data_IF_963977085974
#
_entry.id   IF_963977085974
#
_cell.length_a   1.000
_cell.length_b   1.000
_cell.length_c   1.000
_cell.angle_alpha   90.00
_cell.angle_beta   90.00
_cell.angle_gamma   90.00
#
_symmetry.space_group_name_H-M   'P 1'
#
loop_
_entity.id
_entity.type
_entity.pdbx_description
1 polymer ?
#
# COMPACT_ATOMS: atom_id res chain seq x y z
N UNK A 1 22.52 -4.52 -9.97
CA UNK A 1 21.37 -3.43 -10.96
C UNK A 1 22.11 -2.32 -10.25
N UNK A 2 21.80 -1.15 -11.16
CA UNK A 2 22.15 0.21 -10.56
C UNK A 2 20.66 0.85 -10.25
N UNK A 3 20.36 1.69 -9.38
CA UNK A 3 19.62 2.52 -8.97
C UNK A 3 20.03 3.75 -8.90
N UNK A 4 19.36 4.77 -10.20
CA UNK A 4 19.71 6.13 -10.05
C UNK A 4 18.50 7.06 -9.77
N UNK A 5 18.70 7.93 -9.71
CA UNK A 5 17.57 9.33 -9.37
C UNK A 5 16.96 9.65 -10.98
N UNK A 6 15.84 9.68 -10.95
CA UNK A 6 15.27 9.96 -12.71
C UNK A 6 15.44 11.64 -12.81
N UNK A 7 16.67 11.46 -14.23
CA UNK A 7 16.73 13.31 -14.04
C UNK A 7 15.61 13.81 -14.88
N UNK A 8 15.53 15.09 -14.14
CA UNK A 8 14.13 16.20 -14.33
C UNK A 8 14.38 17.12 -13.09
N UNK A 9 13.43 18.07 -13.10
CA UNK A 9 12.60 18.86 -12.14
C UNK A 9 11.93 17.99 -11.38
N UNK A 10 11.98 17.93 -9.83
CA UNK A 10 11.59 17.08 -9.05
C UNK A 10 9.98 18.06 -8.83
N UNK A 11 8.91 17.45 -8.53
CA UNK A 11 7.64 18.03 -8.17
C UNK A 11 7.30 18.14 -6.54
N UNK A 12 8.32 17.08 -6.28
CA UNK A 12 8.54 17.47 -4.70
C UNK A 12 9.92 17.34 -3.76
N UNK A 13 10.03 17.31 -2.95
CA UNK A 13 11.43 17.99 -2.80
C UNK A 13 12.00 16.94 -1.38
N UNK A 14 10.62 15.68 -1.96
CA UNK A 14 11.44 14.59 -0.66
C UNK A 14 11.14 13.25 -1.46
N UNK A 15 10.58 13.35 -3.00
CA UNK A 15 10.30 12.56 -3.73
C UNK A 15 11.87 12.13 -4.19
N UNK A 16 12.11 10.81 -4.73
CA UNK A 16 13.57 9.87 -5.35
C UNK A 16 14.67 9.99 -4.47
N UNK A 17 14.18 9.77 -2.86
CA UNK A 17 15.99 9.63 -1.91
C UNK A 17 16.19 8.22 -2.07
N UNK A 18 17.39 7.78 -3.14
CA UNK A 18 17.71 7.10 -3.85
C UNK A 18 18.55 6.62 -2.22
N UNK A 19 19.16 7.50 -1.54
CA UNK A 19 19.52 7.38 -0.20
C UNK A 19 18.73 6.16 0.92
N UNK A 20 17.61 6.84 1.38
CA UNK A 20 16.37 6.77 1.52
C UNK A 20 16.13 5.01 1.44
N UNK A 21 15.95 4.90 0.05
CA UNK A 21 15.96 3.53 -0.43
C UNK A 21 16.68 2.32 -0.33
N UNK A 22 18.02 3.04 -0.16
CA UNK A 22 19.18 2.15 0.08
C UNK A 22 19.09 1.88 1.65
N UNK A 23 19.03 2.40 2.50
CA UNK A 23 18.76 2.81 3.97
C UNK A 23 17.64 1.78 4.55
N UNK A 24 16.81 1.83 3.56
CA UNK A 24 15.88 0.14 4.16
C UNK A 24 16.16 -1.07 3.73
N UNK A 25 16.74 -1.49 2.68
CA UNK A 25 17.17 -2.26 1.78
C UNK A 25 18.42 -3.20 2.75
N UNK A 26 19.23 -2.01 2.73
CA UNK A 26 20.50 -2.39 3.90
C UNK A 26 20.38 -2.87 5.03
N UNK A 27 19.39 -2.18 5.63
CA UNK A 27 18.80 -2.41 6.97
C UNK A 27 18.22 -4.12 6.96
N UNK A 28 17.24 -4.22 5.90
CA UNK A 28 16.37 -5.67 6.14
C UNK A 28 17.25 -6.91 5.25
N UNK A 29 18.44 -6.48 5.27
CA UNK A 29 19.36 -7.71 4.46
C UNK A 29 19.75 -8.36 5.48
N UNK A 30 19.56 -8.23 6.58
CA UNK A 30 19.95 -9.31 8.18
C UNK A 30 18.87 -9.39 9.04
N UNK A 31 17.90 -9.52 8.14
CA UNK A 31 16.62 -10.04 8.45
C UNK A 31 16.11 -11.28 7.73
N UNK A 32 14.73 -12.12 7.75
CA UNK A 32 14.43 -13.26 7.24
C UNK A 32 12.99 -12.03 5.60
N UNK A 33 13.37 -10.97 5.93
CA UNK A 33 12.52 -10.28 4.71
C UNK A 33 13.07 -10.18 3.39
N UNK A 34 12.70 -11.00 2.36
CA UNK A 34 13.76 -10.92 1.47
C UNK A 34 13.76 -9.56 0.41
N UNK A 35 14.61 -9.50 0.63
CA UNK A 35 15.68 -7.85 0.03
C UNK A 35 16.49 -8.36 -1.26
N UNK A 36 16.69 -7.38 -2.43
CA UNK A 36 17.85 -7.53 -3.00
C UNK A 36 19.32 -7.01 -2.12
N UNK A 37 20.35 -8.02 -2.07
CA UNK A 37 21.53 -7.36 -1.35
C UNK A 37 21.75 -6.03 -1.53
N UNK A 38 21.83 -4.82 -1.16
CA UNK A 38 22.59 -3.68 -1.48
C UNK A 38 24.01 -3.50 -1.26
N UNK A 39 25.18 -3.20 -2.28
CA UNK A 39 25.94 -3.27 -2.61
C UNK A 39 26.83 -1.88 -1.78
N UNK A 40 26.81 -1.09 -2.52
CA UNK A 40 27.47 0.47 -2.14
C UNK A 40 25.91 1.53 -2.42
N UNK A 41 26.23 2.76 -2.06
CA UNK A 41 25.80 4.09 -2.00
C UNK A 41 26.64 4.71 -2.37
N UNK A 42 26.04 5.40 -3.65
CA UNK A 42 27.29 6.95 -3.82
C UNK A 42 25.91 8.32 -3.93
N UNK A 43 26.67 8.79 -3.30
CA UNK A 43 25.98 10.28 -3.28
C UNK A 43 26.80 11.26 -3.91
N UNK A 44 27.90 11.09 -4.53
CA UNK A 44 28.83 11.93 -5.16
C UNK A 44 27.86 12.35 -6.82
N UNK A 45 27.42 13.30 -7.44
CA UNK A 45 27.06 13.88 -8.35
C UNK A 45 27.81 13.56 -9.39
N UNK A 46 28.77 13.47 -8.83
CA UNK A 46 30.26 13.88 -10.33
C UNK A 46 30.22 12.48 -10.91
N UNK A 47 29.72 11.34 -10.29
CA UNK A 47 30.29 9.87 -10.90
C UNK A 47 29.28 9.59 -12.04
N UNK A 48 27.87 9.81 -11.72
CA UNK A 48 27.13 9.69 -13.02
C UNK A 48 26.06 10.82 -13.03
N UNK A 49 26.52 11.74 -12.40
CA UNK A 49 25.57 12.87 -12.38
C UNK A 49 24.40 12.58 -11.56
N UNK A 50 23.98 11.95 -11.16
CA UNK A 50 23.00 11.65 -9.89
C UNK A 50 23.68 11.19 -8.62
N UNK A 51 22.79 11.11 -7.54
CA UNK A 51 23.48 10.04 -6.77
C UNK A 51 22.36 8.70 -7.14
N UNK A 52 23.25 7.65 -6.65
CA UNK A 52 22.57 6.14 -7.38
C UNK A 52 23.09 4.88 -5.94
N UNK A 53 22.62 4.06 -5.86
CA UNK A 53 23.07 2.14 -5.41
C UNK A 53 23.21 1.13 -6.49
N UNK A 54 23.85 0.46 -5.72
CA UNK A 54 24.39 -0.94 -6.55
C UNK A 54 23.86 -1.68 -5.72
N UNK A 55 22.84 -2.57 -6.42
CA UNK A 55 22.27 -3.61 -6.37
C UNK A 55 22.37 -5.09 -6.25
N UNK A 56 21.62 -6.04 -5.73
CA UNK A 56 21.77 -7.23 -6.63
C UNK A 56 20.28 -7.17 -7.54
N UNK A 57 20.87 -8.09 -8.97
CA UNK A 57 19.79 -8.26 -9.73
C UNK A 57 18.84 -9.77 -9.26
N UNK A 58 17.93 -9.33 -9.01
CA UNK A 58 17.39 -10.81 -8.63
C UNK A 58 16.46 -11.42 -9.98
N UNK A 59 16.84 -12.29 -10.05
CA UNK A 59 16.33 -13.28 -11.54
C UNK A 59 15.32 -14.23 -11.24
N UNK A 60 14.33 -13.45 -10.85
CA UNK A 60 12.63 -14.14 -10.95
C UNK A 60 11.43 -13.58 -12.00
N UNK A 61 10.62 -13.94 -11.31
CA UNK A 61 9.27 -14.01 -12.59
C UNK A 61 8.50 -12.34 -11.12
N UNK A 62 8.12 -11.59 -11.79
CA UNK A 62 6.82 -10.80 -11.86
C UNK A 62 5.56 -10.44 -12.27
N UNK A 63 4.31 -10.78 -11.23
CA UNK A 63 2.86 -11.22 -11.88
C UNK A 63 2.47 -9.76 -12.01
N UNK A 64 2.44 -9.48 -12.91
CA UNK A 64 2.14 -7.80 -13.50
C UNK A 64 0.27 -7.95 -13.27
N UNK A 65 -0.24 -9.31 -13.44
CA UNK A 65 -2.03 -8.97 -13.13
C UNK A 65 -1.56 -10.10 -11.66
N UNK A 66 -2.15 -9.14 -10.63
CA UNK A 66 -2.49 -9.61 -9.27
C UNK A 66 -3.33 -11.39 -8.97
N UNK A 67 -4.02 -11.78 -10.50
CA UNK A 67 -5.13 -12.74 -10.48
C UNK A 67 -4.23 -14.08 -10.93
N UNK A 68 -2.94 -13.53 -11.16
CA UNK A 68 -1.89 -14.88 -11.59
C UNK A 68 -2.33 -16.16 -12.88
N UNK A 69 -2.92 -15.74 -14.06
CA UNK A 69 -3.81 -16.22 -14.89
C UNK A 69 -3.26 -17.41 -15.48
N UNK A 70 -1.99 -17.77 -15.47
CA UNK A 70 -1.34 -18.83 -16.34
C UNK A 70 -0.45 -19.83 -15.48
N UNK A 71 -1.26 -19.80 -14.28
CA UNK A 71 -0.54 -20.69 -13.06
C UNK A 71 -1.86 -22.04 -13.11
N UNK A 72 -1.15 -23.06 -11.82
CA UNK A 72 -2.51 -24.11 -11.28
C UNK A 72 -2.91 -23.75 -10.48
N UNK A 73 -4.40 -23.89 -9.90
CA UNK A 73 -4.86 -22.84 -8.98
C UNK A 73 -3.94 -23.09 -7.45
N UNK A 74 -2.81 -24.44 -6.85
CA UNK A 74 -2.22 -24.61 -5.92
C UNK A 74 -0.91 -23.61 -6.00
N UNK A 75 -0.72 -23.74 -6.52
CA UNK A 75 0.73 -23.03 -7.00
C UNK A 75 0.35 -21.56 -7.06
N UNK A 76 -0.99 -20.85 -7.46
CA UNK A 76 -1.56 -19.20 -7.30
C UNK A 76 -1.60 -19.24 -5.91
N UNK A 77 -2.40 -20.17 -4.85
CA UNK A 77 -2.62 -20.18 -4.29
C UNK A 77 -1.45 -20.15 -2.98
N UNK A 78 -0.42 -20.71 -3.34
CA UNK A 78 1.17 -20.72 -2.74
C UNK A 78 1.71 -19.32 -2.76
N UNK A 79 1.75 -18.78 -4.10
CA UNK A 79 2.11 -17.62 -4.79
C UNK A 79 1.56 -16.20 -3.26
N UNK A 80 0.00 -16.23 -3.65
CA UNK A 80 -0.39 -15.44 -2.67
C UNK A 80 -0.37 -15.72 -1.13
N UNK A 81 -0.19 -16.82 -0.78
CA UNK A 81 0.16 -17.35 0.78
C UNK A 81 1.63 -16.58 1.07
N UNK A 82 2.77 -16.79 0.44
CA UNK A 82 3.38 -16.58 0.31
C UNK A 82 4.24 -14.57 0.44
N UNK A 83 3.29 -14.17 -0.38
CA UNK A 83 3.16 -12.64 -0.21
C UNK A 83 2.59 -12.44 1.00
N UNK A 84 1.63 -12.67 1.83
CA UNK A 84 1.36 -12.56 2.66
C UNK A 84 2.38 -12.84 3.95
N UNK A 85 2.71 -13.99 4.21
CA UNK A 85 3.68 -14.13 5.16
C UNK A 85 5.03 -13.02 4.78
N UNK A 86 5.21 -13.11 3.40
CA UNK A 86 6.43 -11.83 3.36
C UNK A 86 5.99 -10.31 4.33
N UNK A 87 4.90 -10.13 3.73
CA UNK A 87 4.58 -8.76 4.39
C UNK A 87 4.59 -8.89 5.87
N UNK A 88 3.72 -9.72 6.44
CA UNK A 88 3.64 -10.12 7.94
C UNK A 88 5.11 -10.08 8.95
N UNK A 89 6.46 -11.18 7.56
CA UNK A 89 7.65 -10.55 8.27
C UNK A 89 8.44 -9.22 8.27
N UNK A 90 7.93 -8.63 7.46
CA UNK A 90 8.50 -6.71 7.04
C UNK A 90 7.94 -5.97 8.32
N UNK A 91 6.72 -6.64 8.58
CA UNK A 91 5.57 -5.64 9.90
C UNK A 91 6.23 -6.62 11.39
N UNK A 92 7.09 -7.34 11.36
CA UNK A 92 7.44 -8.03 12.49
C UNK A 92 9.08 -7.46 12.73
N UNK A 93 9.51 -6.87 12.26
CA UNK A 93 11.17 -6.42 11.99
C UNK A 93 10.55 -5.02 13.13
N UNK A 94 11.31 -5.42 13.97
CA UNK A 94 11.89 -3.88 15.67
C UNK A 94 13.06 -2.91 14.37
N UNK A 95 12.01 -1.69 14.14
CA UNK A 95 12.89 -0.75 13.45
C UNK A 95 13.96 -0.65 14.41
N UNK A 96 14.18 -0.55 15.31
CA UNK A 96 15.22 -0.52 16.30
C UNK A 96 16.49 -1.46 16.05
N UNK A 97 15.75 -2.88 16.02
CA UNK A 97 16.88 -3.50 15.93
C UNK A 97 18.00 -4.08 14.45
N UNK A 98 17.23 -2.94 13.74
CA UNK A 98 17.64 -2.57 12.43
C UNK A 98 18.52 -1.42 12.06
N UNK A 99 18.60 -0.33 12.87
CA UNK A 99 19.17 1.34 12.93
C UNK A 99 17.98 1.64 12.26
N UNK A 100 16.49 1.67 12.22
CA UNK A 100 15.78 2.54 11.48
C UNK A 100 15.10 2.92 12.69
N UNK A 101 15.13 3.62 13.87
CA UNK A 101 14.35 3.97 14.71
C UNK A 101 14.12 5.73 14.31
N UNK A 102 14.97 5.82 13.48
CA UNK A 102 14.34 7.26 12.82
C UNK A 102 14.17 7.54 11.46
N UNK A 103 13.96 6.26 10.99
CA UNK A 103 13.04 6.88 9.57
C UNK A 103 11.66 6.93 9.19
N UNK A 104 10.98 6.89 10.52
CA UNK A 104 9.62 7.93 10.65
C UNK A 104 9.16 8.17 11.79
N UNK A 105 8.23 8.34 11.75
CA UNK A 105 7.31 8.91 13.48
C UNK A 105 6.63 7.20 13.44
N UNK A 106 7.06 6.97 15.00
CA UNK A 106 6.29 5.75 15.16
C UNK A 106 4.64 5.96 15.75
N UNK A 107 4.06 6.85 16.18
CA UNK A 107 2.96 7.34 16.37
C UNK A 107 2.09 8.45 15.55
N UNK A 108 1.16 8.62 15.36
CA UNK A 108 0.16 9.57 14.67
C UNK A 108 -0.19 9.10 13.13
N UNK A 109 0.56 8.32 12.65
CA UNK A 109 0.48 7.67 11.44
C UNK A 109 -0.60 8.39 10.68
N UNK A 110 -2.37 7.85 11.02
CA UNK A 110 -3.39 7.75 10.49
C UNK A 110 -3.77 9.41 10.41
N UNK A 111 -3.50 10.17 11.46
CA UNK A 111 -3.42 11.97 11.11
C UNK A 111 -2.74 12.14 10.43
N UNK A 112 -1.59 12.12 10.41
CA UNK A 112 -0.77 12.73 9.37
C UNK A 112 -1.20 12.70 8.13
N UNK A 113 -1.39 11.08 7.87
CA UNK A 113 -2.03 10.64 6.17
C UNK A 113 -3.00 11.40 6.15
N UNK A 114 -4.47 11.75 6.80
CA UNK A 114 -5.94 12.57 7.24
C UNK A 114 -5.36 14.11 6.56
N UNK A 115 -4.37 14.30 7.38
CA UNK A 115 -4.07 15.95 7.12
C UNK A 115 -3.51 15.94 5.90
N UNK A 116 -2.44 15.20 5.25
CA UNK A 116 -1.73 15.09 4.15
C UNK A 116 -3.15 14.86 3.26
N UNK A 117 -3.45 14.04 2.96
CA UNK A 117 -4.63 13.64 2.19
C UNK A 117 -5.95 14.84 1.43
N UNK A 118 -6.02 15.34 3.35
CA UNK A 118 -7.00 16.62 3.31
C UNK A 118 -6.44 17.85 2.31
N UNK A 119 -5.13 18.12 2.48
CA UNK A 119 -4.24 19.53 1.45
C UNK A 119 -4.19 19.16 -0.23
N UNK A 120 -3.77 17.52 -0.11
CA UNK A 120 -3.29 16.92 -1.50
C UNK A 120 -5.12 17.30 -2.21
N UNK A 121 -6.00 16.81 -1.59
CA UNK A 121 -7.37 16.69 -2.12
C UNK A 121 -8.40 18.28 -2.57
N UNK A 122 -7.92 19.04 -1.40
CA UNK A 122 -8.37 20.39 -2.09
C UNK A 122 -7.74 21.57 -2.79
N UNK A 123 -5.99 20.77 -2.60
CA UNK A 123 -5.12 21.79 -3.83
C UNK A 123 -5.79 21.26 -5.15
N UNK A 124 -5.89 19.38 -5.02
CA UNK A 124 -6.40 19.30 -6.42
C UNK A 124 -7.62 19.67 -7.39
N UNK A 125 -8.56 19.76 -5.96
CA UNK A 125 -9.79 20.42 -6.44
C UNK A 125 -10.19 21.47 -7.02
N UNK A 126 -8.91 22.62 -6.53
CA UNK A 126 -9.42 23.48 -7.23
C UNK A 126 -8.32 23.72 -8.49
N UNK A 127 -8.17 22.82 -8.88
CA UNK A 127 -7.18 22.93 -10.22
C UNK A 127 -8.00 23.52 -11.41
N UNK A 128 -8.11 24.11 -12.18
CA UNK A 128 -8.82 24.57 -13.14
C UNK A 128 -8.50 24.32 -14.64
N UNK A 129 -9.22 23.07 -15.51
CA UNK A 129 -9.02 22.93 -16.71
C UNK A 129 -8.73 23.89 -17.53
N UNK A 130 -7.86 23.87 -18.46
CA UNK A 130 -7.47 25.39 -19.44
C UNK A 130 -8.30 25.31 -20.41
N UNK A 131 -9.09 24.89 -20.87
CA UNK A 131 -9.92 25.28 -21.81
C UNK A 131 -11.28 25.83 -21.49
N UNK A 132 -11.45 24.88 -20.82
CA UNK A 132 -13.42 25.07 -19.77
C UNK A 132 -12.97 26.03 -19.03
N UNK A 133 -11.64 26.25 -18.26
CA UNK A 133 -11.70 26.54 -16.68
C UNK A 133 -12.73 26.49 -15.84
N UNK A 134 -13.23 25.47 -15.90
CA UNK A 134 -14.04 24.31 -15.03
C UNK A 134 -12.84 23.86 -14.08
N UNK A 135 -13.55 23.97 -12.30
CA UNK A 135 -12.41 23.54 -11.33
C UNK A 135 -12.80 21.84 -11.23
N UNK A 136 -11.51 21.20 -11.49
CA UNK A 136 -11.79 19.77 -11.03
C UNK A 136 -12.82 19.30 -9.83
N UNK A 137 -13.20 20.01 -8.93
CA UNK A 137 -14.06 19.72 -8.21
C UNK A 137 -14.04 19.21 -6.98
N UNK A 138 -14.37 18.89 -5.77
CA UNK A 138 -14.15 18.36 -4.67
C UNK A 138 -14.75 16.48 -5.04
N UNK A 139 -14.04 15.68 -4.48
CA UNK A 139 -14.46 14.27 -4.13
C UNK A 139 -15.72 13.86 -3.45
N UNK A 140 -16.58 13.26 -4.51
CA UNK A 140 -17.92 13.19 -3.23
C UNK A 140 -17.68 12.60 -2.03
N UNK A 141 -18.74 12.79 -1.31
CA UNK A 141 -18.93 12.74 0.57
C UNK A 141 -17.04 13.35 0.74
N UNK A 142 -16.83 14.11 0.21
CA UNK A 142 -15.15 14.50 0.96
C UNK A 142 -14.88 15.38 2.06
N UNK A 143 -15.91 15.91 2.38
CA UNK A 143 -16.32 16.39 4.20
C UNK A 143 -16.35 15.34 5.01
N UNK A 144 -17.51 14.17 4.60
CA UNK A 144 -17.73 13.35 5.82
C UNK A 144 -16.69 12.60 5.51
N UNK A 145 -16.24 11.94 4.51
CA UNK A 145 -15.06 11.18 5.12
C UNK A 145 -14.12 11.74 5.42
N UNK A 146 -13.68 12.81 5.65
CA UNK A 146 -12.64 13.37 5.82
C UNK A 146 -13.13 14.26 7.91
N UNK A 147 -14.41 13.81 8.10
CA UNK A 147 -14.70 14.41 9.44
C UNK A 147 -14.32 12.54 10.16
N UNK A 148 -15.17 11.40 9.59
CA UNK A 148 -15.21 10.31 9.57
C UNK A 148 -13.43 9.70 9.70
N UNK A 149 -12.51 10.12 8.98
CA UNK A 149 -11.11 9.68 8.65
C UNK A 149 -10.70 10.60 10.19
N UNK A 150 -10.95 11.88 10.54
CA UNK A 150 -10.11 12.27 11.94
C UNK A 150 -10.78 11.95 12.80
N UNK A 151 -12.07 11.26 13.25
CA UNK A 151 -12.10 11.00 14.45
C UNK A 151 -11.49 10.02 14.69
N UNK A 152 -10.23 10.06 15.59
CA UNK A 152 -9.40 9.15 16.38
C UNK A 152 -10.11 7.88 17.23
N UNK A 153 -11.77 8.58 17.93
CA UNK A 153 -12.39 7.40 18.45
C UNK A 153 -12.47 5.86 17.52
N UNK A 154 -12.46 6.21 15.94
CA UNK A 154 -12.41 5.18 14.92
C UNK A 154 -11.07 5.06 14.58
N UNK A 155 -10.20 5.43 14.76
CA UNK A 155 -9.08 5.54 14.11
C UNK A 155 -8.14 4.02 14.50
N UNK A 156 -7.30 3.26 13.55
CA UNK A 156 -6.58 2.08 14.25
C UNK A 156 -5.84 2.53 15.26
N UNK A 157 -5.80 1.48 16.02
CA UNK A 157 -4.20 2.21 17.60
C UNK A 157 -3.43 2.25 16.68
N UNK A 158 -2.34 2.71 17.54
CA UNK A 158 -1.05 3.20 16.74
C UNK A 158 -0.35 2.03 16.84
N UNK A 159 0.56 1.79 15.55
CA UNK A 159 1.74 0.60 15.86
C UNK A 159 2.61 1.00 14.75
N UNK A 160 3.91 1.09 15.44
CA UNK A 160 5.12 1.69 14.93
C UNK A 160 6.06 0.61 14.03
N UNK A 161 5.24 -0.05 13.11
CA UNK A 161 6.04 -0.73 12.58
C UNK A 161 6.41 0.13 11.00
N UNK A 162 7.63 -0.91 10.50
CA UNK A 162 8.45 -0.72 9.33
C UNK A 162 7.17 -1.06 8.71
N UNK A 163 6.77 0.06 7.71
CA UNK A 163 5.45 -0.26 6.24
C UNK A 163 6.70 0.10 5.12
N UNK A 164 5.82 -0.39 3.55
CA UNK A 164 6.33 -0.37 2.66
C UNK A 164 5.88 0.77 2.08
N UNK A 165 4.71 1.04 1.93
CA UNK A 165 3.56 2.13 1.44
C UNK A 165 2.89 1.75 -0.02
N UNK A 166 3.47 0.76 -0.37
CA UNK A 166 3.13 0.44 -1.98
C UNK A 166 3.13 -1.17 -1.92
N UNK A 167 2.48 -2.05 -1.08
CA UNK A 167 2.75 -3.36 -0.82
C UNK A 167 1.67 -3.82 -1.92
N UNK A 168 2.16 -4.66 -2.85
CA UNK A 168 1.23 -5.62 -3.60
C UNK A 168 2.03 -6.03 -4.75
N UNK A 169 1.11 -7.34 -5.12
CA UNK A 169 1.44 -8.86 -6.23
C UNK A 169 2.91 -7.93 -7.04
N UNK A 170 2.55 -7.24 -7.80
CA UNK A 170 3.17 -6.50 -8.89
C UNK A 170 4.58 -6.10 -8.29
N UNK A 171 4.67 -5.71 -6.69
CA UNK A 171 5.39 -4.86 -6.92
C UNK A 171 6.67 -6.13 -5.89
N UNK A 172 6.80 -7.24 -6.27
CA UNK A 172 7.10 -9.15 -5.72
C UNK A 172 8.06 -9.23 -6.50
N UNK A 173 9.17 -10.08 -6.42
CA UNK A 173 9.83 -10.82 -7.19
C UNK A 173 9.80 -12.22 -6.43
N UNK A 174 9.50 -13.12 -7.56
CA UNK A 174 9.03 -14.31 -7.03
C UNK A 174 10.35 -15.26 -7.89
N UNK A 175 10.72 -16.77 -7.15
CA UNK A 175 11.37 -17.33 -7.37
C UNK A 175 10.58 -18.42 -8.76
N UNK A 176 11.87 -18.39 -9.84
CA UNK A 176 11.64 -18.69 -10.80
C UNK A 176 10.46 -20.17 -11.31
N UNK A 177 10.49 -21.05 -10.32
CA UNK A 177 9.92 -21.69 -10.68
C UNK A 177 8.63 -22.45 -9.33
N UNK A 178 9.54 -22.27 -7.49
CA UNK A 178 8.68 -21.87 -6.43
C UNK A 178 7.78 -21.02 -6.49
N UNK A 179 7.00 -21.36 -5.72
CA UNK A 179 6.05 -19.88 -4.97
C UNK A 179 6.33 -19.36 -4.00
N UNK A 180 7.51 -18.43 -3.98
CA UNK A 180 8.59 -18.45 -3.26
C UNK A 180 9.22 -16.69 -3.40
N UNK A 181 8.32 -15.51 -2.75
CA UNK A 181 8.87 -14.26 -2.97
C UNK A 181 10.33 -14.26 -2.40
N UNK A 182 11.45 -13.97 -3.37
CA UNK A 182 12.57 -13.52 -3.16
C UNK A 182 13.45 -12.08 -3.00
N UNK A 183 12.28 -11.04 -3.35
CA UNK A 183 12.45 -10.22 -3.47
C UNK A 183 11.22 -8.65 -3.21
N UNK A 184 11.42 -8.10 -2.22
CA UNK A 184 10.42 -6.81 -2.19
C UNK A 184 11.33 -5.99 -3.38
N UNK A 185 10.49 -5.62 -4.32
CA UNK A 185 11.16 -4.42 -5.23
C UNK A 185 9.94 -3.47 -5.41
N UNK A 186 10.81 -2.40 -5.55
CA UNK A 186 10.47 -1.33 -6.59
C UNK A 186 10.30 -1.96 -8.50
N UNK A 187 9.27 -1.87 -8.72
CA UNK A 187 9.83 -2.14 -10.51
C UNK A 187 10.01 -1.16 -11.26
N UNK A 188 11.70 -1.13 -11.50
CA UNK A 188 12.15 -0.43 -12.83
C UNK A 188 11.99 -1.32 -13.76
N UNK A 189 11.06 -0.55 -14.50
CA UNK A 189 10.97 -0.90 -15.67
C UNK A 189 13.08 -0.39 -16.73
N UNK A 190 13.61 -1.59 -16.81
CA UNK A 190 14.56 -2.14 -17.15
C UNK A 190 14.08 -1.42 -18.93
N UNK A 191 14.29 -0.51 -19.60
CA UNK A 191 14.32 -0.95 -20.67
C UNK A 191 15.80 -1.28 -21.84
N UNK A 192 15.03 -2.19 -22.57
CA UNK A 192 16.05 -2.77 -23.25
C UNK A 192 16.36 -1.37 -24.78
N UNK A 193 17.53 -1.39 -24.92
CA UNK A 193 18.38 -0.27 -25.41
C UNK A 193 17.41 0.52 -26.91
N UNK A 194 15.71 -0.15 -27.49
CA UNK A 194 15.52 1.01 -27.65
C UNK A 194 13.79 0.26 -27.18
N UNK A 195 13.42 1.42 -27.24
CA UNK A 195 11.67 1.31 -26.70
C UNK A 195 10.94 1.27 -28.12
N UNK A 196 10.00 0.43 -27.87
CA UNK A 196 8.80 0.46 -28.99
C UNK A 196 7.99 1.83 -28.38
N UNK A 197 7.43 2.19 -29.51
CA UNK A 197 6.24 3.46 -29.01
C UNK A 197 5.40 3.97 -28.02
N UNK A 198 4.96 2.99 -27.50
CA UNK A 198 3.66 3.21 -27.16
C UNK A 198 3.96 2.94 -25.20
N UNK A 199 5.35 2.53 -24.52
CA UNK A 199 5.10 2.32 -23.33
C UNK A 199 5.77 3.51 -22.74
N UNK A 200 5.56 4.74 -22.16
CA UNK A 200 5.55 5.79 -21.50
C UNK A 200 4.76 5.69 -20.69
N UNK A 201 4.46 4.68 -19.75
CA UNK A 201 3.98 4.73 -18.47
C UNK A 201 5.43 4.39 -17.74
N UNK A 202 6.02 5.65 -16.96
CA UNK A 202 6.99 5.19 -16.02
C UNK A 202 6.23 5.32 -14.74
N UNK A 203 5.89 4.08 -14.05
CA UNK A 203 5.66 3.83 -12.40
C UNK A 203 7.16 3.86 -11.96
N UNK A 204 6.70 5.21 -10.93
CA UNK A 204 7.43 5.41 -9.98
C UNK A 204 7.83 4.24 -8.60
N UNK A 205 9.28 4.26 -8.47
CA UNK A 205 9.95 3.21 -7.13
C UNK A 205 8.83 3.05 -6.06
N UNK A 206 8.72 2.47 -5.32
CA UNK A 206 8.10 2.21 -4.28
C UNK A 206 8.90 2.42 -2.65
N UNK A 207 9.61 1.81 -2.55
CA UNK A 207 10.22 1.77 -1.06
C UNK A 207 10.53 3.44 -0.42
N UNK A 208 9.97 4.69 -1.55
CA UNK A 208 10.02 5.75 -1.62
C UNK A 208 9.12 6.40 -0.81
N UNK A 209 8.03 5.25 -0.66
CA UNK A 209 6.91 5.74 0.40
C UNK A 209 7.13 5.13 1.77
N UNK A 210 7.91 3.89 2.48
CA UNK A 210 8.25 3.52 2.88
C UNK A 210 8.94 4.41 4.49
N UNK A 211 8.20 3.44 5.34
CA UNK A 211 7.84 4.71 6.29
C UNK A 211 8.21 3.62 8.00
N UNK A 212 7.79 4.63 9.09
CA UNK A 212 7.32 3.44 10.36
C UNK A 212 6.00 4.31 9.83
N UNK A 213 5.16 3.21 10.49
CA UNK A 213 3.90 3.41 10.12
C UNK A 213 3.00 2.31 10.81
N UNK A 214 1.41 2.47 10.93
CA UNK A 214 0.52 1.44 10.57
C UNK A 214 0.23 0.45 9.55
N UNK A 215 0.97 -0.65 10.11
CA UNK A 215 0.59 -2.00 9.12
C UNK A 215 -0.67 -2.37 8.39
N UNK A 216 -1.94 -1.86 9.07
CA UNK A 216 -3.23 -2.10 8.36
C UNK A 216 -3.03 -1.01 6.62
N UNK A 217 -2.15 -0.48 6.63
CA UNK A 217 -2.12 0.76 5.29
C UNK A 217 -1.46 -0.31 4.21
N UNK A 218 -0.95 -1.20 4.76
CA UNK A 218 -0.18 -2.29 3.52
C UNK A 218 -0.89 -3.58 3.05
N UNK A 219 -1.82 -4.16 4.26
CA UNK A 219 -2.78 -5.14 4.30
C UNK A 219 -4.07 -4.53 3.44
N UNK A 220 -4.29 -3.96 3.21
CA UNK A 220 -5.25 -2.75 3.01
C UNK A 220 -4.95 -2.63 1.29
N UNK A 221 -3.55 -2.47 0.86
CA UNK A 221 -3.33 -1.92 -0.13
C UNK A 221 -3.03 -3.56 -0.89
N UNK A 222 -2.58 -4.39 -0.40
CA UNK A 222 -2.55 -5.72 -0.94
C UNK A 222 -4.30 -6.69 -1.26
N UNK A 223 -4.95 -6.15 -0.44
CA UNK A 223 -6.42 -6.75 -0.69
C UNK A 223 -7.23 -5.69 -1.12
N UNK A 224 -6.82 -4.70 -1.89
CA UNK A 224 -7.46 -3.62 -2.81
C UNK A 224 -8.22 -4.57 -3.78
N UNK A 225 -7.87 -5.20 -4.63
CA UNK A 225 -8.30 -5.61 -6.04
C UNK A 225 -9.58 -6.78 -5.57
N UNK A 226 -9.36 -7.63 -4.38
CA UNK A 226 -10.84 -7.68 -3.92
C UNK A 226 -12.15 -6.72 -3.45
N UNK A 227 -11.64 -5.67 -3.26
CA UNK A 227 -13.03 -4.54 -2.84
C UNK A 227 -13.20 -3.85 -4.39
N UNK A 228 -12.52 -3.58 -5.48
CA UNK A 228 -12.35 -3.19 -6.23
C UNK A 228 -12.77 -3.43 -7.05
N UNK A 229 -13.27 -5.27 -7.35
CA UNK A 229 -13.71 -6.05 -8.17
C UNK A 229 -15.42 -5.98 -7.95
N UNK A 230 -15.68 -5.52 -6.79
CA UNK A 230 -16.76 -5.54 -6.87
C UNK A 230 -17.92 -4.40 -7.59
N UNK A 231 -17.14 -3.14 -7.54
CA UNK A 231 -17.34 -1.94 -8.58
C UNK A 231 -17.51 -2.21 -9.89
N UNK A 232 -18.88 -1.59 -10.50
CA UNK A 232 -19.57 -1.49 -11.58
C UNK A 232 -18.16 -1.25 -12.26
N UNK A 233 -17.48 -1.65 -13.98
CA UNK A 233 -16.70 -1.21 -14.78
C UNK A 233 -16.12 -0.06 -14.75
N UNK A 234 -17.66 0.70 -15.00
CA UNK A 234 -18.04 2.35 -15.21
C UNK A 234 -17.42 3.25 -14.28
N UNK A 235 -17.34 2.41 -12.74
CA UNK A 235 -16.56 3.18 -11.41
C UNK A 235 -15.64 2.74 -11.14
N UNK A 236 -14.99 2.47 -12.07
CA UNK A 236 -13.58 2.25 -11.55
C UNK A 236 -12.72 1.64 -12.93
N UNK A 237 -11.47 1.84 -12.61
CA UNK A 237 -10.29 1.74 -14.28
C UNK A 237 -9.54 -0.17 -13.73
N UNK A 238 -9.02 -0.25 -12.29
CA UNK A 238 -8.68 -1.13 -12.10
C UNK A 238 -9.45 -2.18 -11.49
N UNK A 239 -10.71 -2.84 -12.06
CA UNK A 239 -11.42 -3.57 -11.61
C UNK A 239 -10.89 -5.00 -12.40
N UNK A 240 -10.33 -5.88 -11.54
CA UNK A 240 -9.40 -7.13 -11.97
C UNK A 240 -11.15 -7.93 -11.12
N UNK A 241 -12.29 -8.26 -12.48
CA UNK A 241 -13.06 -9.37 -12.28
C UNK A 241 -12.94 -10.30 -12.05
N UNK A 242 -11.65 -11.20 -12.14
CA UNK A 242 -11.43 -12.15 -11.33
C UNK A 242 -11.20 -12.42 -9.64
N UNK A 243 -11.18 -11.66 -9.23
CA UNK A 243 -11.61 -11.27 -7.64
C UNK A 243 -12.72 -11.29 -7.24
N UNK A 244 -13.59 -11.48 -8.21
CA UNK A 244 -15.07 -11.41 -7.60
C UNK A 244 -15.30 -12.90 -6.59
N UNK A 245 -15.95 -13.39 -6.10
CA UNK A 245 -16.40 -14.50 -5.46
C UNK A 245 -16.46 -15.87 -6.48
N UNK A 246 -15.39 -16.70 -5.92
CA UNK A 246 -15.72 -17.88 -6.79
C UNK A 246 -14.92 -18.06 -8.15
N UNK A 247 -14.81 -16.10 -8.69
CA UNK A 247 -14.43 -16.23 -10.39
C UNK A 247 -13.10 -17.14 -10.88
N UNK A 248 -11.76 -17.01 -9.78
CA UNK A 248 -10.86 -17.55 -10.10
C UNK A 248 -10.29 -18.63 -8.86
N UNK A 249 -10.19 -19.74 -9.10
CA UNK A 249 -9.74 -20.96 -8.27
C UNK A 249 -8.25 -20.99 -8.03
N UNK A 250 -8.32 -20.83 -6.94
CA UNK A 250 -6.96 -20.86 -5.85
C UNK A 250 -6.63 -19.56 -5.94
N UNK A 251 -7.53 -18.22 -5.87
CA UNK A 251 -7.09 -17.47 -4.72
C UNK A 251 -7.78 -17.57 -3.71
N UNK A 252 -7.10 -16.81 -2.48
CA UNK A 252 -7.41 -16.75 -1.37
C UNK A 252 -8.73 -15.61 -1.29
N UNK A 253 -9.57 -16.33 -0.19
CA UNK A 253 -10.63 -14.87 0.37
C UNK A 253 -9.90 -14.01 0.89
N UNK A 254 -10.59 -13.04 1.19
CA UNK A 254 -9.86 -11.97 1.95
C UNK A 254 -9.39 -12.59 3.18
N UNK A 255 -10.58 -13.06 4.00
CA UNK A 255 -10.42 -14.02 5.61
C UNK A 255 -9.34 -14.60 5.74
N UNK A 256 -9.42 -15.53 4.62
CA UNK A 256 -8.11 -16.40 4.82
C UNK A 256 -6.51 -15.87 4.48
N UNK A 257 -6.57 -14.82 3.93
CA UNK A 257 -5.56 -13.38 3.74
C UNK A 257 -5.07 -12.66 5.50
N UNK A 258 -6.48 -12.26 5.83
CA UNK A 258 -6.28 -11.68 7.15
C UNK A 258 -5.97 -12.70 7.99
N UNK A 259 -6.38 -13.97 8.10
CA UNK A 259 -6.31 -14.61 9.16
C UNK A 259 -4.57 -15.38 9.23
N UNK A 260 -4.02 -15.49 7.61
CA UNK A 260 -2.73 -15.79 7.68
C UNK A 260 -2.04 -14.54 7.95
N UNK A 261 -1.94 -13.66 7.40
CA UNK A 261 -1.21 -12.58 8.11
C UNK A 261 -1.34 -12.12 9.62
N UNK A 262 -2.41 -12.87 9.95
CA UNK A 262 -2.03 -11.96 11.53
C UNK A 262 -1.87 -13.29 12.17
N UNK A 263 -1.40 -14.78 12.00
CA UNK A 263 -1.23 -15.73 12.20
C UNK A 263 0.48 -15.58 12.68
N UNK A 264 1.17 -15.14 11.23
CA UNK A 264 2.31 -14.84 11.07
C UNK A 264 2.79 -13.28 11.96
N UNK A 265 1.97 -12.16 11.52
CA UNK A 265 2.36 -10.79 12.70
C UNK A 265 2.57 -11.60 13.92
N UNK A 266 1.51 -11.98 14.32
CA UNK A 266 1.30 -11.88 16.18
C UNK A 266 2.04 -13.19 16.67
N UNK A 267 2.80 -13.87 15.76
CA UNK A 267 3.94 -15.02 16.53
C UNK A 267 5.04 -14.86 17.05
N UNK A 268 5.52 -14.96 18.25
CA UNK A 268 6.82 -14.98 18.75
C UNK A 268 7.74 -14.89 18.25
N UNK A 269 8.68 -13.95 18.21
CA UNK A 269 10.15 -13.88 17.74
C UNK A 269 10.98 -15.40 17.25
N UNK A 270 11.66 -16.07 16.63
CA UNK A 270 12.14 -17.08 17.50
C UNK A 270 12.97 -17.03 18.43
N UNK A 271 12.91 -17.70 19.52
CA UNK A 271 13.79 -17.46 20.70
C UNK A 271 15.26 -18.03 20.21
N UNK A 272 16.13 -16.60 19.98
CA UNK A 272 17.43 -16.82 19.41
C UNK A 272 18.55 -16.06 20.87
N UNK A 273 17.42 -15.36 21.67
CA UNK A 273 18.23 -14.91 22.77
C UNK A 273 17.66 -14.65 23.96
N UNK A 274 18.16 -14.99 25.31
CA UNK A 274 17.72 -15.08 26.47
C UNK A 274 16.66 -13.32 26.70
N UNK A 275 15.83 -13.48 27.26
CA UNK A 275 14.58 -12.49 27.41
C UNK A 275 15.40 -11.15 28.19
N UNK A 276 15.78 -9.70 27.20
CA UNK A 276 15.80 -8.36 27.79
C UNK A 276 13.73 -8.36 27.44
N UNK A 277 13.94 -7.22 28.64
CA UNK A 277 12.12 -7.07 28.76
C UNK A 277 11.80 -6.67 27.44
N UNK A 278 10.53 -6.95 27.51
CA UNK A 278 9.77 -6.93 25.95
C UNK A 278 9.94 -4.87 25.33
N UNK A 279 10.27 -4.97 24.23
CA UNK A 279 10.29 -4.08 23.96
C UNK A 279 9.35 -3.17 23.94
N UNK A 280 8.70 -1.86 23.87
CA UNK A 280 7.61 -1.65 23.74
C UNK A 280 7.04 -1.46 22.18
N UNK A 281 7.37 -2.13 20.91
CA UNK A 281 6.85 -2.76 19.76
C UNK A 281 6.49 -4.53 20.18
N UNK A 282 7.21 -4.72 20.91
CA UNK A 282 6.56 -6.48 21.52
C UNK A 282 5.33 -6.15 22.29
N UNK A 283 5.49 -5.35 23.00
CA UNK A 283 4.27 -5.04 24.28
C UNK A 283 3.32 -4.74 23.30
N UNK A 284 3.57 -3.50 22.23
CA UNK A 284 2.28 -3.32 21.32
C UNK A 284 2.07 -3.78 20.60
N UNK A 285 2.55 -5.17 19.68
CA UNK A 285 2.39 -6.11 18.65
C UNK A 285 1.43 -7.15 19.81
N UNK A 286 1.89 -7.62 20.59
CA UNK A 286 1.41 -8.38 21.99
C UNK A 286 -0.19 -8.23 22.58
N UNK A 287 -0.11 -6.80 22.89
CA UNK A 287 -1.61 -6.13 22.71
C UNK A 287 -2.40 -6.34 21.91
N UNK A 288 -2.11 -6.00 20.28
CA UNK A 288 -2.80 -5.77 19.52
C UNK A 288 -2.98 -7.01 19.27
N UNK A 289 -2.50 -8.52 19.43
CA UNK A 289 -2.29 -9.68 19.58
C UNK A 289 -3.74 -10.67 20.13
N UNK A 290 -3.75 -9.82 21.43
CA UNK A 290 -4.70 -9.37 22.31
C UNK A 290 -6.24 -9.06 22.30
N UNK A 291 -6.13 -8.09 21.14
CA UNK A 291 -6.88 -6.93 20.83
C UNK A 291 -8.64 -7.59 20.30
N UNK A 292 -9.63 -8.01 21.02
CA UNK A 292 -10.76 -8.54 20.74
C UNK A 292 -11.21 -8.67 18.80
N UNK A 293 -11.11 -9.84 18.76
CA UNK A 293 -11.76 -10.42 16.70
C UNK A 293 -12.37 -9.13 16.25
N UNK A 294 -13.77 -8.25 17.15
CA UNK A 294 -14.41 -7.37 16.63
C UNK A 294 -13.60 -5.90 16.45
N UNK A 295 -12.80 -5.54 17.59
CA UNK A 295 -11.81 -4.32 17.19
C UNK A 295 -11.15 -4.69 16.12
N UNK A 296 -10.15 -5.86 16.19
CA UNK A 296 -9.33 -5.53 14.96
C UNK A 296 -10.06 -6.02 13.48
N UNK A 297 -11.74 -6.33 13.39
CA UNK A 297 -12.55 -6.39 12.48
C UNK A 297 -12.82 -4.66 11.66
N UNK A 298 -13.21 -4.19 12.83
CA UNK A 298 -13.49 -2.37 12.86
C UNK A 298 -11.84 -1.55 12.23
N UNK A 299 -11.34 -2.15 13.14
CA UNK A 299 -9.93 -0.97 12.44
C UNK A 299 -9.41 -1.73 11.03
N UNK A 300 -9.74 -2.88 10.78
CA UNK A 300 -9.59 -3.66 9.04
C UNK A 300 -10.31 -3.02 8.17
N UNK A 301 -12.12 -2.63 8.85
CA UNK A 301 -12.75 -1.83 8.05
C UNK A 301 -12.49 -0.17 7.80
N UNK A 302 -12.11 0.52 8.62
CA UNK A 302 -11.70 1.65 8.67
C UNK A 302 -10.50 1.61 7.61
N UNK A 303 -9.41 1.15 8.07
CA UNK A 303 -8.59 1.07 7.02
C UNK A 303 -8.46 1.26 5.49
N UNK A 304 -9.23 -0.47 5.08
CA UNK A 304 -9.79 -0.33 3.67
C UNK A 304 -10.77 0.66 3.61
N UNK A 305 -11.37 1.66 4.16
CA UNK A 305 -12.36 2.47 3.63
C UNK A 305 -11.52 3.64 3.59
N UNK A 306 -10.64 3.89 4.57
CA UNK A 306 -8.83 4.63 3.73
C UNK A 306 -8.10 4.79 2.66
N UNK A 307 -8.10 3.38 2.65
CA UNK A 307 -7.44 3.01 1.65
C UNK A 307 -7.96 2.96 -0.12
N UNK A 308 -9.41 2.60 -0.04
CA UNK A 308 -10.19 2.94 -1.34
C UNK A 308 -10.25 4.68 -1.58
N UNK A 309 -10.80 5.24 -0.23
CA UNK A 309 -10.51 6.87 -0.54
C UNK A 309 -8.79 7.50 -1.45
N UNK A 310 -7.92 6.89 -0.84
CA UNK A 310 -7.00 7.20 -1.23
C UNK A 310 -6.27 6.91 -2.82
N UNK A 311 -7.22 6.01 -3.20
CA UNK A 311 -7.20 5.64 -4.42
C UNK A 311 -7.97 6.83 -5.03
N UNK A 312 -9.40 7.00 -4.39
CA UNK A 312 -9.92 7.96 -5.21
C UNK A 312 -8.96 9.69 -5.13
N UNK A 313 -8.38 9.81 -4.17
CA UNK A 313 -7.69 11.02 -3.90
C UNK A 313 -6.67 10.85 -5.24
N UNK A 314 -5.78 9.56 -5.21
CA UNK A 314 -4.75 9.74 -6.40
C UNK A 314 -5.19 9.32 -7.86
N UNK A 315 -6.66 9.62 -8.25
CA UNK A 315 -7.49 9.41 -9.56
C UNK A 315 -7.83 10.61 -9.78
N UNK A 316 -8.15 11.99 -8.68
CA UNK A 316 -8.94 13.34 -8.58
C UNK A 316 -7.02 14.08 -8.85
N UNK A 317 -6.06 13.51 -8.61
CA UNK A 317 -4.88 13.64 -9.20
C UNK A 317 -4.09 13.82 -10.58
N UNK A 318 -5.17 13.08 -10.64
CA UNK A 318 -5.02 12.45 -12.50
C UNK A 318 -5.91 12.94 -13.24
N UNK A 319 -6.84 13.36 -12.56
CA UNK A 319 -7.73 14.18 -13.39
C UNK A 319 -7.28 16.03 -13.31
N UNK A 320 -6.29 16.36 -12.04
CA UNK A 320 -6.12 17.51 -11.79
C UNK A 320 -4.69 17.89 -13.05
N UNK A 321 -4.10 16.89 -13.71
CA UNK A 321 -3.07 16.93 -14.42
C UNK A 321 -3.75 16.68 -15.89
N UNK A 322 -4.61 16.00 -16.13
CA UNK A 322 -5.02 16.26 -17.38
C UNK A 322 -6.06 17.88 -17.63
N UNK A 323 -6.51 18.47 -16.12
CA UNK A 323 -7.20 19.98 -16.98
C UNK A 323 -6.20 20.79 -16.94
N UNK A 324 -4.54 20.29 -16.43
CA UNK A 324 -3.16 21.43 -16.86
C UNK A 324 -2.67 21.02 -18.05
N UNK A 325 -3.33 20.06 -18.79
CA UNK A 325 -2.73 19.46 -19.71
C UNK A 325 -1.37 18.85 -19.70
N UNK A 326 -0.95 18.51 -18.55
CA UNK A 326 0.15 17.42 -17.98
C UNK A 326 -0.30 15.79 -17.94
N UNK A 327 -1.16 15.42 -18.70
CA UNK A 327 -1.41 14.17 -18.88
C UNK A 327 -2.49 13.99 -20.00
N UNK A 328 -2.13 13.58 -21.00
CA UNK A 328 -3.26 13.74 -22.20
C UNK A 328 -3.55 12.08 -22.93
N UNK A 329 -2.57 11.12 -21.92
CA UNK A 329 -3.03 9.76 -22.48
C UNK A 329 -5.17 8.94 -22.03
N UNK A 330 -5.78 8.31 -23.18
CA UNK A 330 -6.77 7.83 -22.65
C UNK A 330 -6.74 7.29 -21.23
N UNK A 331 -5.82 6.03 -21.17
CA UNK A 331 -5.50 5.50 -19.56
C UNK A 331 -5.78 6.65 -18.77
N UNK A 332 -5.23 7.56 -18.40
CA UNK A 332 -5.12 8.79 -17.83
C UNK A 332 -6.49 9.79 -17.80
N UNK A 333 -7.49 9.70 -18.74
CA UNK A 333 -8.64 9.91 -18.74
C UNK A 333 -9.72 9.28 -17.89
N UNK A 334 -9.76 7.89 -18.22
CA UNK A 334 -10.46 6.88 -17.51
C UNK A 334 -10.25 6.86 -16.27
N UNK A 335 -8.58 7.16 -15.60
CA UNK A 335 -8.17 6.95 -14.38
C UNK A 335 -8.99 8.23 -13.58
N UNK A 336 -8.80 8.97 -14.16
CA UNK A 336 -9.67 10.89 -13.64
C UNK A 336 -11.33 10.57 -13.29
N UNK A 337 -11.67 9.88 -14.58
CA UNK A 337 -13.15 10.08 -14.07
C UNK A 337 -13.85 8.72 -12.85
N UNK A 338 -12.69 7.74 -12.89
CA UNK A 338 -13.18 6.80 -11.88
C UNK A 338 -12.82 7.15 -10.32
N UNK A 339 -12.18 8.78 -10.31
CA UNK A 339 -12.36 9.48 -8.88
C UNK A 339 -13.82 8.85 -8.19
N UNK A 340 -14.54 9.51 -9.02
CA UNK A 340 -16.31 9.80 -8.20
C UNK A 340 -16.45 8.16 -7.78
N UNK A 341 -16.34 7.06 -8.49
CA UNK A 341 -17.19 6.25 -8.30
C UNK A 341 -16.57 5.34 -7.21
N UNK A 342 -14.94 5.47 -6.75
CA UNK A 342 -13.83 5.27 -5.90
C UNK A 342 -14.48 6.15 -4.51
N UNK A 343 -14.94 7.30 -4.36
CA UNK A 343 -15.02 8.09 -3.23
C UNK A 343 -16.56 7.82 -3.03
N UNK A 344 -17.31 7.42 -3.78
CA UNK A 344 -18.60 6.72 -3.36
C UNK A 344 -18.82 5.55 -3.09
N UNK A 345 -17.92 4.60 -3.39
CA UNK A 345 -17.41 3.31 -2.68
C UNK A 345 -17.08 3.44 -1.15
N UNK A 346 -15.76 4.56 -1.13
CA UNK A 346 -15.31 5.13 -0.11
C UNK A 346 -16.15 5.01 0.93
N UNK A 347 -17.38 5.79 0.71
CA UNK A 347 -18.27 6.43 1.14
C UNK A 347 -19.38 5.10 2.02
N UNK A 348 -20.02 4.55 1.27
CA UNK A 348 -20.60 3.05 1.04
C UNK A 348 -19.81 2.26 2.30
N UNK A 349 -18.37 1.96 2.15
CA UNK A 349 -17.59 1.19 3.17
C UNK A 349 -17.55 2.27 4.57
N UNK A 350 -17.20 3.58 5.03
CA UNK A 350 -17.79 3.84 6.04
C UNK A 350 -19.00 3.94 6.58
N UNK A 351 -20.44 4.02 6.21
CA UNK A 351 -21.35 3.62 6.38
C UNK A 351 -21.70 1.99 7.13
N UNK A 352 -20.89 0.89 6.33
CA UNK A 352 -21.70 -0.02 6.66
C UNK A 352 -20.49 -0.46 8.18
N UNK A 353 -19.07 0.36 7.88
CA UNK A 353 -18.53 0.60 9.14
C UNK A 353 -19.22 1.04 10.25
N UNK A 354 -19.78 2.14 10.17
CA UNK A 354 -20.66 2.49 11.43
C UNK A 354 -21.83 2.07 11.68
N UNK A 355 -22.33 1.10 10.75
CA UNK A 355 -23.54 0.32 10.54
C UNK A 355 -23.06 -0.85 11.76
N UNK A 356 -22.45 -1.33 11.60
CA UNK A 356 -21.28 -2.75 12.36
C UNK A 356 -20.82 -2.31 14.16
N UNK A 357 -20.84 -1.06 14.09
CA UNK A 357 -20.66 -0.34 15.76
C UNK A 357 -21.68 0.23 16.12
N UNK A 358 -23.22 0.14 15.54
CA UNK A 358 -23.99 0.70 16.27
C UNK A 358 -24.97 -0.50 16.80
N UNK A 359 -24.72 -1.87 16.19
CA UNK A 359 -25.49 -2.96 16.53
C UNK A 359 -25.88 -3.27 18.23
N UNK A 360 -25.12 -3.20 18.91
CA UNK A 360 -24.78 -3.31 20.22
C UNK A 360 -26.04 -2.64 21.15
N UNK A 361 -26.60 -2.30 21.49
CA UNK A 361 -28.08 -2.01 21.95
C UNK A 361 -29.35 -2.17 21.54
N UNK A 362 -29.67 -3.28 21.29
CA UNK A 362 -31.24 -3.55 21.42
C UNK A 362 -31.39 -3.95 22.86
N UNK A 363 -32.13 -3.63 23.63
CA UNK A 363 -32.43 -3.87 24.49
C UNK A 363 -33.77 -4.70 24.01
N UNK A 364 -34.15 -5.92 24.18
CA UNK A 364 -35.85 -6.46 24.06
C UNK A 364 -35.86 -6.73 25.27
N UNK A 365 -36.55 -6.35 25.75
CA UNK A 365 -37.79 -5.77 26.99
C UNK A 365 -39.10 -5.43 26.70
N UNK A 366 -39.99 -6.59 26.11
CA UNK A 366 -41.06 -6.19 26.34
C UNK A 366 -41.83 -7.93 26.64
N UNK A 367 -41.90 -8.14 28.12
CA UNK A 367 -43.32 -9.10 28.16
C UNK A 367 -44.67 -8.76 27.57
N UNK A 368 -45.01 -9.38 27.04
CA UNK A 368 -46.39 -10.35 27.12
C UNK A 368 -46.59 -12.04 26.30
#
# INVERSE_FOLDING_TARGET
MLRKKPPGRLLSKTAHKVEREYRIIHALAKTDVPVPKAYCLCEDDSVVGTPFYIMEFLDGRIFEDPVIPNVLPDHRRAVWADAVRTLAKLHRVDPRSVGLEAFGQPTGFYNRQVATWRSICDAQSAVRDVDTHEAVGPLPHFADLMSFFADESQQPADRGTLIHGDFKIDNLVFHKTEPRVIGILEYVHVLPSSPPPSLSNKKKPSWEMSTIGNPLSDISNLVTPYFTARLDPSRSVNVHPGFRPRATRGLPTPDDIFALYFSVADAAPPSNNTPSSPSSLELTLRTAAAADPRDRARELQWAQAFNIFRLAAICQGIAARLAGRQASSEQARRHGEARTGLAEFAWELVQSARSSSGGGVGKDGSKL
#
